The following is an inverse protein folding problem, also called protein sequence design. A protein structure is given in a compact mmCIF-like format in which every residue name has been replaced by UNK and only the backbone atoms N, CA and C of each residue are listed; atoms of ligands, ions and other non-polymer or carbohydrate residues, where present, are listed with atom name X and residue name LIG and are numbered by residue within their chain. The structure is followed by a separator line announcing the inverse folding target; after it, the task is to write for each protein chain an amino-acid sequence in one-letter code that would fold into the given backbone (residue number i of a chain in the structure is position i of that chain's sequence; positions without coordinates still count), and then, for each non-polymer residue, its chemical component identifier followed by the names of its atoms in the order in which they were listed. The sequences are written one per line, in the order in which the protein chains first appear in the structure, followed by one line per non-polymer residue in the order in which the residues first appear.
data_IF_492002748027
#
_entry.id   IF_492002748027
#
_cell.length_a   1.000
_cell.length_b   1.000
_cell.length_c   1.000
_cell.angle_alpha   90.00
_cell.angle_beta   90.00
_cell.angle_gamma   90.00
#
_symmetry.space_group_name_H-M   'P 1'
#
loop_
_entity.id
_entity.type
_entity.pdbx_description
1 polymer ?
#
# COMPACT_ATOMS: atom_id res chain seq x y z
N UNK A 1 -23.74 17.99 -5.26
CA UNK A 1 -22.84 17.25 -6.42
C UNK A 1 -22.37 15.62 -6.24
N UNK A 2 -22.68 15.13 -4.63
CA UNK A 2 -22.71 13.79 -5.05
C UNK A 2 -23.47 12.78 -4.62
N UNK A 3 -24.79 13.35 -4.62
CA UNK A 3 -25.55 12.07 -5.07
C UNK A 3 -26.45 11.70 -6.47
N UNK A 4 -25.66 12.70 -7.48
CA UNK A 4 -25.70 12.35 -9.21
C UNK A 4 -24.63 11.29 -9.26
N UNK A 5 -23.29 11.33 -8.64
CA UNK A 5 -22.09 10.53 -8.59
C UNK A 5 -22.11 9.18 -8.34
N UNK A 6 -23.15 8.77 -7.11
CA UNK A 6 -23.93 7.89 -6.51
C UNK A 6 -24.90 6.93 -7.23
N UNK A 7 -25.67 7.91 -8.08
CA UNK A 7 -26.82 7.42 -8.65
C UNK A 7 -25.77 7.38 -10.07
N UNK A 8 -24.80 7.36 -10.81
CA UNK A 8 -23.94 7.06 -11.75
C UNK A 8 -23.82 6.23 -11.10
N UNK A 9 -22.49 5.78 -10.25
CA UNK A 9 -21.92 4.37 -9.57
C UNK A 9 -23.04 3.28 -9.97
N UNK A 10 -24.36 3.72 -9.28
CA UNK A 10 -24.77 2.26 -8.63
C UNK A 10 -25.41 1.56 -10.22
N UNK A 11 -25.90 3.12 -11.13
CA UNK A 11 -26.49 2.62 -12.69
C UNK A 11 -25.10 1.42 -13.44
N UNK A 12 -24.39 2.67 -13.56
CA UNK A 12 -22.82 1.82 -14.03
C UNK A 12 -22.54 0.94 -13.64
N UNK A 13 -22.89 0.05 -11.95
CA UNK A 13 -22.86 -1.15 -11.91
C UNK A 13 -23.76 -2.38 -12.20
N UNK A 14 -24.88 -1.73 -12.54
CA UNK A 14 -26.04 -2.35 -13.12
C UNK A 14 -25.88 -2.89 -14.29
N UNK A 15 -25.37 -2.26 -14.96
CA UNK A 15 -25.62 -1.98 -16.80
C UNK A 15 -23.83 -2.95 -16.76
N UNK A 16 -22.66 -2.83 -16.78
CA UNK A 16 -21.58 -3.45 -16.33
C UNK A 16 -20.86 -4.90 -15.87
N UNK A 17 -21.61 -5.04 -14.51
CA UNK A 17 -21.06 -6.13 -14.12
C UNK A 17 -22.27 -7.34 -13.50
N UNK A 18 -22.04 -8.34 -13.79
CA UNK A 18 -22.96 -9.30 -13.26
C UNK A 18 -23.65 -8.98 -12.12
N UNK A 19 -24.56 -9.65 -11.28
CA UNK A 19 -25.78 -9.20 -10.94
C UNK A 19 -25.03 -9.63 -9.15
N UNK A 20 -24.78 -10.58 -9.05
CA UNK A 20 -24.02 -10.79 -7.81
C UNK A 20 -22.74 -9.58 -7.56
N UNK A 21 -21.81 -9.21 -8.22
CA UNK A 21 -21.01 -7.77 -7.86
C UNK A 21 -21.85 -6.36 -7.63
N UNK A 22 -23.22 -6.32 -8.65
CA UNK A 22 -23.60 -4.97 -8.85
C UNK A 22 -24.25 -5.13 -7.36
N UNK A 23 -24.77 -6.28 -6.76
CA UNK A 23 -25.46 -6.08 -5.51
C UNK A 23 -24.77 -5.74 -4.15
N UNK A 24 -23.32 -6.11 -4.84
CA UNK A 24 -22.53 -5.06 -3.44
C UNK A 24 -22.67 -3.88 -3.52
N UNK A 25 -22.56 -3.51 -4.42
CA UNK A 25 -23.16 -1.37 -4.64
C UNK A 25 -24.00 -1.17 -4.22
N UNK A 26 -25.13 -1.78 -4.75
CA UNK A 26 -26.65 -0.97 -4.56
C UNK A 26 -26.41 -1.23 -3.14
N UNK A 27 -26.07 -2.02 -2.29
CA UNK A 27 -26.02 -2.22 -0.66
C UNK A 27 -25.54 -1.87 -0.12
N UNK A 28 -24.64 -1.07 -0.75
CA UNK A 28 -23.41 -0.10 0.05
C UNK A 28 -24.03 1.67 0.31
N UNK A 29 -24.41 1.25 1.08
CA UNK A 29 -24.75 2.86 2.11
C UNK A 29 -24.43 4.12 1.74
N UNK A 30 -22.89 4.26 2.28
CA UNK A 30 -22.04 5.61 1.65
C UNK A 30 -20.77 5.25 0.87
N UNK A 31 -20.84 4.99 -0.52
CA UNK A 31 -19.30 5.04 -0.94
C UNK A 31 -18.89 6.04 -0.98
N UNK A 32 -17.51 5.21 -1.67
CA UNK A 32 -16.54 6.62 -0.99
C UNK A 32 -15.61 6.14 -1.97
N UNK A 33 -15.03 7.50 -2.75
CA UNK A 33 -13.79 7.12 -3.77
C UNK A 33 -12.52 7.37 -2.80
N UNK A 34 -11.90 6.32 -3.22
CA UNK A 34 -10.04 6.35 -2.39
C UNK A 34 -8.95 6.66 -3.69
N UNK A 35 -8.34 7.62 -3.94
CA UNK A 35 -7.19 7.55 -4.82
C UNK A 35 -6.06 6.73 -4.14
N UNK A 36 -5.46 6.03 -5.40
CA UNK A 36 -4.60 4.90 -5.25
C UNK A 36 -3.04 5.80 -5.14
N UNK A 37 -2.44 6.08 -4.60
CA UNK A 37 -0.97 6.84 -4.85
C UNK A 37 0.12 5.24 -4.84
N UNK A 38 1.58 5.58 -5.43
CA UNK A 38 2.84 4.71 -5.11
C UNK A 38 3.54 5.81 -4.76
N UNK A 39 4.36 5.74 -3.43
CA UNK A 39 5.50 6.44 -2.74
C UNK A 39 6.23 5.48 -2.44
N UNK A 40 7.62 6.26 -2.88
CA UNK A 40 8.74 5.42 -2.26
C UNK A 40 9.89 6.43 -1.90
N UNK A 41 10.97 6.63 -0.96
CA UNK A 41 11.59 7.68 -0.32
C UNK A 41 13.42 6.95 -1.07
N UNK A 42 14.08 6.97 -1.53
CA UNK A 42 15.40 6.89 -1.43
C UNK A 42 16.10 7.11 -0.27
N UNK A 43 15.95 7.65 0.76
CA UNK A 43 16.17 7.70 2.44
C UNK A 43 15.18 7.64 3.34
N UNK A 44 15.62 7.14 4.63
CA UNK A 44 14.64 6.53 5.76
C UNK A 44 14.96 7.54 6.72
N UNK A 45 16.59 7.54 7.02
CA UNK A 45 17.12 7.86 8.32
C UNK A 45 17.52 9.72 7.55
N UNK A 46 17.12 10.47 8.84
CA UNK A 46 17.74 11.93 8.59
C UNK A 46 18.45 12.30 10.14
N UNK A 47 19.32 11.90 10.36
CA UNK A 47 20.03 12.25 11.44
C UNK A 47 19.30 11.30 12.49
N UNK A 48 18.80 11.35 13.47
CA UNK A 48 18.08 10.86 14.30
C UNK A 48 16.57 10.85 14.25
N UNK A 49 16.01 11.27 12.98
CA UNK A 49 14.73 11.27 12.63
C UNK A 49 14.67 10.37 11.83
N UNK A 50 13.74 9.52 11.67
CA UNK A 50 13.44 8.11 10.88
C UNK A 50 11.51 8.14 9.83
N UNK A 51 11.33 8.01 8.65
CA UNK A 51 10.41 7.73 8.28
C UNK A 51 10.23 6.33 8.39
N UNK A 52 8.83 6.18 8.57
CA UNK A 52 7.95 4.55 8.68
C UNK A 52 6.99 4.42 7.99
N UNK A 53 6.22 3.31 7.97
CA UNK A 53 5.22 2.61 6.91
C UNK A 53 4.96 3.69 5.49
N UNK A 54 3.69 4.17 5.81
CA UNK A 54 2.99 5.17 4.25
C UNK A 54 3.92 6.18 4.15
N UNK A 55 4.38 6.95 5.57
CA UNK A 55 5.52 8.00 5.27
C UNK A 55 6.69 7.71 4.09
N UNK A 56 7.30 6.46 4.54
CA UNK A 56 8.37 6.30 3.99
C UNK A 56 7.46 5.10 2.48
N UNK A 57 6.93 4.38 2.26
CA UNK A 57 6.29 3.76 1.22
C UNK A 57 5.30 3.70 1.24
N UNK A 58 4.15 4.15 0.73
CA UNK A 58 2.89 3.95 0.45
C UNK A 58 2.76 3.40 -0.53
N UNK A 59 2.02 1.92 -0.27
CA UNK A 59 2.32 1.01 -1.42
C UNK A 59 0.68 0.63 -1.89
N UNK A 60 0.23 0.98 -3.31
CA UNK A 60 -1.06 0.53 -3.51
C UNK A 60 -1.84 -0.94 -2.76
N UNK A 61 -2.70 -1.22 -2.61
CA UNK A 61 -3.44 -2.56 -1.66
C UNK A 61 -3.59 -3.53 -2.29
N UNK A 62 -3.10 -3.68 -3.74
CA UNK A 62 -3.11 -5.20 -4.34
C UNK A 62 -2.66 -6.14 -3.66
N UNK A 63 -1.38 -6.29 -2.80
CA UNK A 63 -1.01 -7.15 -2.01
C UNK A 63 -1.36 -7.19 -0.57
N UNK A 64 -2.17 -6.23 0.00
CA UNK A 64 -2.83 -6.31 1.01
C UNK A 64 -1.58 -6.33 2.42
N UNK A 65 -0.62 -5.66 2.02
CA UNK A 65 0.89 -5.52 2.91
C UNK A 65 1.36 -4.61 3.89
N UNK A 66 0.48 -3.00 3.47
CA UNK A 66 0.86 -1.74 3.98
C UNK A 66 0.82 -1.85 5.47
N UNK A 67 -0.37 -2.57 5.98
CA UNK A 67 0.04 -2.63 7.42
C UNK A 67 1.04 -3.39 7.91
N UNK A 68 1.25 -4.28 7.80
CA UNK A 68 2.14 -5.68 7.67
C UNK A 68 3.58 -5.40 7.84
N UNK A 69 4.23 -4.28 6.30
CA UNK A 69 5.26 -3.76 6.08
C UNK A 69 5.49 -2.55 7.36
N UNK A 70 4.45 -1.61 7.39
CA UNK A 70 4.70 -0.70 8.63
C UNK A 70 4.63 -1.32 10.25
N UNK A 71 4.67 -2.24 10.28
CA UNK A 71 4.38 -2.74 11.49
C UNK A 71 6.18 -3.69 11.58
N UNK A 72 6.35 -4.04 10.58
CA UNK A 72 7.87 -4.85 9.90
C UNK A 72 9.03 -3.46 10.17
N UNK A 73 8.62 -2.61 9.80
CA UNK A 73 9.30 -1.02 9.92
C UNK A 73 9.41 -0.63 11.40
N UNK A 74 9.04 -0.99 12.27
CA UNK A 74 9.05 -0.80 13.74
C UNK A 74 9.42 -1.50 14.25
N UNK A 75 9.03 -2.91 13.96
CA UNK A 75 9.74 -4.03 14.68
C UNK A 75 11.71 -4.02 14.44
N UNK A 76 11.59 -4.39 13.18
CA UNK A 76 13.19 -3.88 12.76
C UNK A 76 13.53 -2.88 13.29
N UNK A 77 13.66 -1.27 13.34
CA UNK A 77 13.74 -0.35 14.29
C UNK A 77 14.88 -0.78 15.80
N UNK A 78 13.33 -1.03 16.68
CA UNK A 78 13.25 -1.70 17.74
C UNK A 78 14.54 -2.78 18.09
N UNK A 79 14.35 -4.00 16.97
CA UNK A 79 15.45 -4.95 17.20
C UNK A 79 16.89 -4.16 16.71
N UNK A 80 16.91 -3.16 15.61
CA UNK A 80 18.43 -3.00 15.16
C UNK A 80 18.91 -2.14 16.78
N UNK A 81 18.15 -1.07 17.31
CA UNK A 81 18.77 -0.09 18.38
C UNK A 81 18.50 -1.01 19.60
N UNK A 82 18.28 -2.09 19.78
CA UNK A 82 18.93 -2.88 20.77
C UNK A 82 20.05 -3.76 20.68
N UNK A 83 20.57 -4.14 19.62
CA UNK A 83 21.10 -5.17 18.98
C UNK A 83 22.89 -4.62 18.62
N UNK A 84 22.66 -2.84 18.98
CA UNK A 84 23.56 -2.13 18.23
C UNK A 84 23.71 -1.07 19.42
N UNK A 85 25.36 -1.03 19.93
CA UNK A 85 25.47 -0.25 20.56
C UNK A 85 26.11 0.97 20.46
N UNK A 86 25.97 1.74 19.29
CA UNK A 86 25.84 3.21 18.75
C UNK A 86 24.31 3.06 17.78
N UNK A 87 23.62 4.32 17.81
CA UNK A 87 22.13 4.63 17.31
C UNK A 87 22.48 5.09 16.32
N UNK A 88 23.39 5.53 15.81
CA UNK A 88 23.71 5.82 14.21
C UNK A 88 24.26 4.58 13.46
N UNK A 89 24.87 3.93 13.70
CA UNK A 89 24.99 2.48 13.21
C UNK A 89 23.86 1.28 13.31
N UNK A 90 23.01 1.52 14.18
CA UNK A 90 21.42 0.97 14.50
C UNK A 90 20.75 1.54 12.94
N UNK A 91 20.23 2.57 13.12
CA UNK A 91 19.62 3.27 11.91
C UNK A 91 20.13 3.06 10.73
N UNK A 92 21.52 2.83 10.70
CA UNK A 92 21.96 2.63 9.28
C UNK A 92 21.97 1.61 8.83
N UNK A 93 22.01 0.73 9.67
CA UNK A 93 21.38 -1.27 9.43
C UNK A 93 19.91 -1.62 8.91
N UNK A 94 19.15 -0.64 10.01
CA UNK A 94 17.58 -0.50 9.88
C UNK A 94 17.40 0.08 8.09
N UNK A 95 17.95 1.16 7.82
CA UNK A 95 17.65 1.77 6.48
C UNK A 95 17.01 0.88 5.35
N UNK A 96 18.79 0.13 5.37
CA UNK A 96 19.64 -0.85 4.36
C UNK A 96 18.16 -1.84 4.15
N UNK A 97 17.71 -2.70 5.43
CA UNK A 97 16.93 -3.85 5.21
C UNK A 97 15.61 -3.00 4.81
N UNK A 98 15.05 -2.31 4.92
CA UNK A 98 13.98 -1.71 5.13
C UNK A 98 13.57 -1.27 3.85
N UNK A 99 14.67 -0.38 3.09
CA UNK A 99 14.53 0.40 2.08
C UNK A 99 14.44 -0.87 0.76
N UNK A 100 15.16 -2.18 1.02
CA UNK A 100 15.25 -2.92 0.22
C UNK A 100 13.96 -3.85 0.63
N UNK A 101 13.04 -4.01 1.68
CA UNK A 101 11.85 -4.32 1.64
C UNK A 101 10.70 -3.69 1.42
N UNK A 102 10.52 -2.40 1.19
CA UNK A 102 10.10 -1.42 0.82
C UNK A 102 10.14 -1.50 -0.74
N UNK A 103 10.98 -1.37 -1.42
CA UNK A 103 11.15 -1.46 -2.82
C UNK A 103 10.94 -2.66 -3.50
N UNK A 104 10.74 -3.77 -2.88
CA UNK A 104 10.48 -5.19 -3.30
C UNK A 104 9.21 -5.36 -3.20
N UNK A 105 8.47 -4.73 -2.23
CA UNK A 105 7.17 -4.91 -2.03
C UNK A 105 6.61 -3.95 -3.16
N UNK A 106 6.80 -2.57 -2.88
CA UNK A 106 6.36 -1.27 -3.96
C UNK A 106 6.41 -2.32 -5.58
N UNK A 107 7.61 -2.64 -5.95
CA UNK A 107 7.64 -3.09 -7.09
C UNK A 107 6.38 -4.45 -7.37
N UNK A 108 6.80 -5.41 -6.42
CA UNK A 108 5.41 -7.05 -6.56
C UNK A 108 3.94 -6.45 -6.68
N UNK A 109 3.66 -4.91 -5.55
CA UNK A 109 2.32 -4.46 -5.74
C UNK A 109 1.86 -3.71 -7.06
N UNK A 110 3.13 -3.54 -7.71
CA UNK A 110 2.63 -2.63 -8.90
C UNK A 110 2.19 -3.25 -10.11
N UNK A 111 3.55 -4.74 -10.22
CA UNK A 111 3.00 -5.78 -11.09
C UNK A 111 1.61 -6.08 -11.02
N UNK A 112 1.05 -6.72 -9.64
CA UNK A 112 -0.04 -7.04 -9.47
C UNK A 112 -1.18 -5.98 -9.97
N UNK A 113 -1.19 -4.69 -9.61
CA UNK A 113 -2.06 -4.08 -9.82
C UNK A 113 -2.01 -3.88 -11.61
N UNK A 114 -1.00 -3.89 -11.81
CA UNK A 114 -0.71 -3.81 -13.50
C UNK A 114 -1.50 -5.18 -14.68
N UNK A 115 -1.82 -6.29 -13.99
CA UNK A 115 -2.32 -7.65 -14.16
C UNK A 115 -3.55 -7.64 -14.08
N UNK A 116 -4.21 -6.78 -12.81
CA UNK A 116 -5.53 -6.98 -12.57
C UNK A 116 -6.28 -5.70 -13.11
N UNK A 117 -5.77 -4.96 -13.61
CA UNK A 117 -5.98 -3.87 -14.02
C UNK A 117 -6.19 -3.33 -15.41
N UNK A 118 -5.37 -3.89 -16.15
CA UNK A 118 -4.83 -3.40 -18.21
C UNK A 118 -4.03 -4.77 -18.26
N UNK A 119 -3.25 -5.23 -18.15
CA UNK A 119 -2.95 -6.79 -19.22
C UNK A 119 -3.86 -7.40 -19.29
N UNK A 120 -5.06 -8.08 -18.43
CA UNK A 120 -6.44 -8.86 -18.12
C UNK A 120 -5.19 -10.31 -17.75
N UNK A 121 -4.30 -10.61 -17.34
CA UNK A 121 -3.06 -11.68 -17.58
C UNK A 121 -3.50 -12.14 -15.86
N UNK A 122 -4.09 -11.79 -15.17
CA UNK A 122 -4.35 -12.72 -13.56
C UNK A 122 -3.21 -13.88 -12.97
N UNK A 123 -2.36 -13.80 -12.54
CA UNK A 123 -1.96 -14.43 -12.08
C UNK A 123 -1.63 -14.63 -10.28
N UNK A 124 -2.07 -14.98 -9.18
CA UNK A 124 -1.61 -15.16 -7.89
C UNK A 124 -0.26 -15.35 -7.72
N UNK A 125 0.66 -16.05 -8.33
CA UNK A 125 1.64 -16.59 -8.42
C UNK A 125 2.69 -15.57 -8.65
#
# INVERSE_FOLDING_TARGET
MAVKHVEELRSTAQRVLPEILSSVIQHTPEPFIQVIYDIEVEKMVFGRICLLGDAAFAVRPHAAAGTAKASDDGWALDTAIRENRNLDDALRSWETQQLTVGSRLLARTRRIGSRSQFENNWDPT
#
